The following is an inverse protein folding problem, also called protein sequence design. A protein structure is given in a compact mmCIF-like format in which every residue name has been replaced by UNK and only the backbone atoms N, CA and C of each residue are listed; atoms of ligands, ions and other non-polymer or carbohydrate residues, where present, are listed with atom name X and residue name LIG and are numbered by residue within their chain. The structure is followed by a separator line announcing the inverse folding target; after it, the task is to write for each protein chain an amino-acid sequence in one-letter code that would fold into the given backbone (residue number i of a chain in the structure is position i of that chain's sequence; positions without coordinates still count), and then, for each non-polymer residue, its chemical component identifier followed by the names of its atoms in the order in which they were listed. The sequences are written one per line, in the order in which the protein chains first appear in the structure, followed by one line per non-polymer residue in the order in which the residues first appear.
data_IF_690696767964
#
_entry.id   IF_690696767964
#
_cell.length_a   1.000
_cell.length_b   1.000
_cell.length_c   1.000
_cell.angle_alpha   90.00
_cell.angle_beta   90.00
_cell.angle_gamma   90.00
#
_symmetry.space_group_name_H-M   'P 1'
#
loop_
_entity.id
_entity.type
_entity.pdbx_description
1 polymer ?
#
# COMPACT_ATOMS: atom_id res chain seq x y z
N UNK A 1 -10.73 -21.10 -2.23
CA UNK A 1 -11.25 -20.78 -0.91
C UNK A 1 -11.44 -19.08 -0.70
N UNK A 2 -11.16 -18.87 -1.12
CA UNK A 2 -11.37 -17.18 -0.46
C UNK A 2 -12.73 -16.65 -0.88
N UNK A 3 -13.01 -16.84 -1.53
CA UNK A 3 -14.45 -16.48 -1.98
C UNK A 3 -15.77 -17.09 -0.87
N UNK A 4 -15.32 -18.51 -0.39
CA UNK A 4 -16.19 -18.69 0.78
C UNK A 4 -16.03 -17.87 2.14
N UNK A 5 -15.28 -17.63 2.26
CA UNK A 5 -14.55 -17.14 3.40
C UNK A 5 -15.54 -15.33 3.37
N UNK A 6 -14.97 -14.56 2.18
CA UNK A 6 -15.86 -13.33 1.89
C UNK A 6 -17.21 -13.32 2.04
N UNK A 7 -17.98 -14.68 1.28
CA UNK A 7 -19.42 -14.89 1.84
C UNK A 7 -19.72 -14.87 2.77
N UNK A 8 -18.95 -15.72 3.87
CA UNK A 8 -18.98 -16.51 5.01
C UNK A 8 -18.59 -14.66 5.85
N UNK A 9 -18.42 -13.97 5.56
CA UNK A 9 -17.76 -12.72 6.62
C UNK A 9 -18.61 -11.96 6.27
N UNK A 10 -19.48 -12.04 4.86
CA UNK A 10 -20.73 -11.06 4.84
C UNK A 10 -22.09 -10.98 6.23
N UNK A 11 -21.97 -12.32 7.01
CA UNK A 11 -22.60 -12.80 8.44
C UNK A 11 -22.24 -11.96 9.16
N UNK A 12 -21.07 -11.16 9.53
CA UNK A 12 -20.89 -10.97 10.69
C UNK A 12 -20.94 -9.54 11.14
N UNK A 13 -21.01 -9.40 11.68
CA UNK A 13 -21.56 -7.82 12.81
C UNK A 13 -20.79 -6.70 11.97
N UNK A 14 -21.26 -5.82 11.45
CA UNK A 14 -20.74 -4.48 10.65
C UNK A 14 -20.07 -3.62 11.87
N UNK A 15 -18.79 -2.95 11.51
CA UNK A 15 -18.80 -1.95 11.66
C UNK A 15 -19.61 -0.63 11.77
N UNK A 16 -19.71 0.20 13.26
CA UNK A 16 -21.00 1.18 13.35
C UNK A 16 -20.73 2.33 12.55
N UNK A 17 -18.98 2.87 12.77
CA UNK A 17 -18.80 3.58 12.38
C UNK A 17 -17.04 4.04 12.36
N UNK A 18 -16.57 5.22 12.86
CA UNK A 18 -14.87 5.23 12.96
C UNK A 18 -15.52 6.05 14.96
N UNK A 19 -13.81 5.05 15.30
CA UNK A 19 -13.65 5.74 16.62
C UNK A 19 -12.83 6.75 16.44
N UNK A 20 -11.71 7.09 15.36
CA UNK A 20 -11.16 8.09 15.06
C UNK A 20 -11.07 8.12 13.50
N UNK A 21 -11.27 9.54 12.67
CA UNK A 21 -10.70 9.31 11.37
C UNK A 21 -9.10 9.92 11.28
N UNK A 22 -8.85 8.91 11.21
CA UNK A 22 -6.92 9.60 10.68
C UNK A 22 -7.04 10.44 9.72
N UNK A 23 -6.03 11.50 9.55
CA UNK A 23 -5.90 11.78 8.39
C UNK A 23 -5.25 11.25 7.45
N UNK A 24 -5.67 11.59 6.14
CA UNK A 24 -5.14 10.65 4.85
C UNK A 24 -3.26 11.31 4.75
N UNK A 25 -3.00 9.78 5.39
CA UNK A 25 -1.46 9.58 4.80
C UNK A 25 -0.91 9.56 3.38
N UNK A 26 -1.20 8.83 2.54
CA UNK A 26 -1.34 8.53 0.98
C UNK A 26 -1.24 9.77 0.58
N UNK A 27 -0.01 9.68 -0.22
CA UNK A 27 0.05 10.58 -1.65
C UNK A 27 -0.42 10.07 -2.92
N UNK A 28 -0.83 10.43 -3.38
CA UNK A 28 -1.22 10.42 -4.83
C UNK A 28 -0.84 10.90 -5.98
N UNK A 29 -0.68 11.02 -7.40
CA UNK A 29 -0.21 11.66 -8.67
C UNK A 29 -1.32 12.72 -8.86
N UNK A 30 -1.48 14.06 -9.11
CA UNK A 30 -2.25 14.82 -9.73
C UNK A 30 -2.32 14.78 -11.01
N UNK A 31 -1.27 13.94 -12.03
CA UNK A 31 -1.07 14.12 -13.16
C UNK A 31 -1.78 12.55 -13.68
N UNK A 32 -1.69 11.35 -12.87
CA UNK A 32 -2.56 10.20 -12.97
C UNK A 32 -4.03 10.56 -12.55
N UNK A 33 -4.34 11.54 -11.78
CA UNK A 33 -5.50 11.88 -11.15
C UNK A 33 -6.42 12.36 -12.39
N UNK A 34 -5.31 13.32 -12.82
CA UNK A 34 -6.26 14.17 -14.41
C UNK A 34 -6.82 13.21 -15.52
N UNK A 35 -5.82 12.35 -15.53
CA UNK A 35 -5.77 11.40 -16.84
C UNK A 35 -6.99 10.34 -16.00
N UNK A 36 -7.58 10.22 -15.40
CA UNK A 36 -8.67 8.92 -14.60
C UNK A 36 -10.37 9.89 -14.93
N UNK A 37 -10.10 11.04 -14.30
CA UNK A 37 -10.95 12.26 -14.68
C UNK A 37 -11.45 12.33 -16.31
N UNK A 38 -10.28 12.39 -17.08
CA UNK A 38 -10.24 12.94 -18.26
C UNK A 38 -10.92 11.14 -19.33
N UNK A 39 -10.84 9.64 -18.43
CA UNK A 39 -11.22 8.65 -18.99
C UNK A 39 -10.22 7.83 -19.87
N UNK A 40 -8.99 8.43 -19.54
CA UNK A 40 -7.56 7.80 -19.67
C UNK A 40 -7.28 6.90 -18.48
N UNK A 41 -7.58 5.34 -18.64
CA UNK A 41 -7.14 4.29 -17.55
C UNK A 41 -5.69 3.93 -17.71
N UNK A 42 -4.99 3.86 -16.88
CA UNK A 42 -3.48 3.29 -16.98
C UNK A 42 -3.30 3.00 -15.93
N UNK A 43 -3.36 1.30 -15.92
CA UNK A 43 -3.57 0.59 -14.65
C UNK A 43 -2.36 -0.21 -15.26
N UNK A 44 -1.36 -1.08 -14.46
CA UNK A 44 -0.44 -2.24 -14.66
C UNK A 44 -0.15 -2.20 -16.02
N UNK A 45 0.40 -1.26 -16.66
CA UNK A 45 1.15 -1.05 -18.19
C UNK A 45 0.23 -0.82 -19.66
N UNK A 46 -1.37 -0.90 -18.94
CA UNK A 46 -2.29 -0.94 -20.16
C UNK A 46 -3.27 0.24 -20.35
N UNK A 47 -2.68 0.77 -21.13
CA UNK A 47 -4.02 2.28 -21.32
C UNK A 47 -5.17 1.75 -21.74
N UNK A 48 -6.12 2.43 -21.35
CA UNK A 48 -7.74 2.13 -22.09
C UNK A 48 -8.55 3.73 -21.98
N UNK A 49 -8.54 4.02 -23.26
CA UNK A 49 -9.48 5.34 -23.54
C UNK A 49 -11.32 5.00 -23.37
N UNK A 50 -11.96 5.32 -22.10
CA UNK A 50 -13.14 5.25 -22.09
C UNK A 50 -13.85 6.53 -21.56
N UNK A 51 -14.29 7.30 -21.88
CA UNK A 51 -15.14 8.49 -21.71
C UNK A 51 -16.58 8.19 -21.06
N UNK A 52 -16.56 8.60 -19.80
CA UNK A 52 -18.00 8.59 -19.17
C UNK A 52 -18.41 6.80 -18.89
N UNK A 53 -17.26 6.01 -18.92
CA UNK A 53 -17.53 4.91 -18.31
C UNK A 53 -16.96 4.64 -16.64
N UNK A 54 -17.89 3.97 -16.08
CA UNK A 54 -17.41 3.27 -15.08
C UNK A 54 -16.08 2.19 -14.79
N UNK A 55 -14.63 2.69 -14.15
CA UNK A 55 -13.78 1.89 -14.04
C UNK A 55 -14.11 0.20 -14.15
N UNK A 56 -15.80 -0.24 -13.74
CA UNK A 56 -16.18 -1.37 -13.32
C UNK A 56 -16.63 -2.08 -14.81
N UNK A 57 -16.87 -1.26 -16.11
CA UNK A 57 -17.20 -1.83 -16.86
C UNK A 57 -16.25 -1.66 -18.38
N UNK A 58 -14.62 -1.41 -17.64
CA UNK A 58 -13.78 -1.53 -18.47
C UNK A 58 -13.54 -2.69 -19.08
N UNK A 59 -13.15 -3.11 -20.16
CA UNK A 59 -12.42 -4.12 -20.67
C UNK A 59 -11.18 -4.82 -19.53
N UNK A 60 -11.10 -5.76 -18.79
CA UNK A 60 -10.29 -6.30 -18.20
C UNK A 60 -9.08 -7.70 -19.24
N UNK A 61 -8.27 -6.41 -19.59
CA UNK A 61 -7.08 -7.19 -20.43
C UNK A 61 -5.99 -7.97 -20.11
N UNK A 62 -5.97 -8.20 -18.47
CA UNK A 62 -5.31 -8.87 -17.66
C UNK A 62 -5.77 -8.83 -16.44
N UNK A 63 -5.15 -9.89 -15.85
CA UNK A 63 -5.55 -9.94 -14.20
C UNK A 63 -4.88 -9.04 -13.49
N UNK A 64 -3.49 -8.11 -14.05
CA UNK A 64 -2.69 -7.30 -13.08
C UNK A 64 -3.53 -6.09 -13.04
N UNK A 65 -4.38 -5.90 -14.62
CA UNK A 65 -4.97 -4.49 -14.68
C UNK A 65 -6.45 -4.68 -13.90
N UNK A 66 -7.06 -5.90 -13.75
CA UNK A 66 -7.87 -5.93 -12.74
C UNK A 66 -7.60 -6.29 -11.44
N UNK A 67 -6.36 -6.97 -10.92
CA UNK A 67 -5.69 -6.60 -9.50
C UNK A 67 -5.94 -5.11 -9.47
N UNK A 68 -5.14 -3.99 -9.92
CA UNK A 68 -4.94 -2.80 -9.62
C UNK A 68 -6.10 -1.78 -9.47
N UNK A 69 -7.29 -2.00 -10.17
CA UNK A 69 -8.53 -1.66 -9.92
C UNK A 69 -9.41 -2.16 -8.63
N UNK A 70 -8.77 -3.37 -8.37
CA UNK A 70 -9.54 -3.63 -7.02
C UNK A 70 -8.89 -3.33 -5.76
N UNK A 71 -7.23 -3.06 -5.76
CA UNK A 71 -6.56 -2.26 -5.20
C UNK A 71 -7.10 -0.71 -4.49
N UNK A 72 -7.66 -0.49 -5.30
CA UNK A 72 -8.15 1.10 -5.10
C UNK A 72 -7.10 2.30 -4.78
N UNK A 73 -5.83 1.82 -5.64
CA UNK A 73 -4.73 3.03 -5.48
C UNK A 73 -5.16 4.33 -5.97
N UNK A 74 -6.06 3.93 -7.25
CA UNK A 74 -6.59 5.14 -8.12
C UNK A 74 -7.57 6.58 -7.31
N UNK A 75 -7.67 5.56 -5.35
CA UNK A 75 -8.56 6.86 -4.71
C UNK A 75 -7.36 8.27 -4.68
N UNK A 76 -6.15 7.37 -4.16
CA UNK A 76 -4.88 8.17 -3.91
C UNK A 76 -4.89 9.57 -4.91
N UNK A 77 -5.11 8.87 -6.20
CA UNK A 77 -4.62 10.20 -7.68
C UNK A 77 -5.94 11.04 -7.43
N UNK A 78 -7.03 10.73 -7.54
CA UNK A 78 -8.26 11.43 -7.23
C UNK A 78 -8.38 12.24 -6.13
N UNK A 79 -8.15 11.86 -5.06
CA UNK A 79 -7.45 12.35 -3.60
C UNK A 79 -6.88 14.13 -3.98
N UNK A 80 -5.46 13.32 -5.03
CA UNK A 80 -4.49 14.52 -5.19
C UNK A 80 -5.41 15.67 -6.11
N UNK A 81 -6.50 15.17 -7.07
CA UNK A 81 -6.78 16.36 -8.08
C UNK A 81 -7.61 17.37 -7.00
N UNK A 82 -8.36 16.97 -6.13
CA UNK A 82 -9.66 17.43 -4.93
C UNK A 82 -10.04 18.40 -5.73
N UNK A 83 -10.59 18.55 -6.87
CA UNK A 83 -12.10 18.67 -7.72
C UNK A 83 -13.09 17.86 -7.57
N UNK A 84 -14.39 18.81 -7.84
CA UNK A 84 -15.46 17.87 -7.29
C UNK A 84 -15.80 16.86 -8.34
N UNK A 85 -15.52 16.73 -9.77
CA UNK A 85 -15.28 15.94 -10.57
C UNK A 85 -14.53 14.55 -9.97
N UNK A 86 -13.43 14.75 -9.68
CA UNK A 86 -12.80 13.59 -8.83
C UNK A 86 -12.99 13.43 -7.80
N UNK A 87 -13.56 14.08 -7.02
CA UNK A 87 -14.66 13.72 -5.99
C UNK A 87 -15.62 13.09 -5.93
N UNK A 88 -16.75 13.47 -6.98
CA UNK A 88 -17.97 12.09 -7.84
C UNK A 88 -17.28 11.05 -8.09
N UNK A 89 -16.51 10.90 -9.03
CA UNK A 89 -16.05 10.00 -9.14
C UNK A 89 -15.43 8.48 -8.06
N UNK A 90 -14.32 9.39 -7.22
CA UNK A 90 -13.90 8.56 -6.21
C UNK A 90 -15.34 8.03 -5.56
N UNK A 91 -16.30 8.42 -5.32
CA UNK A 91 -17.45 8.27 -4.53
C UNK A 91 -18.08 6.85 -5.59
N UNK A 92 -18.55 7.23 -6.91
CA UNK A 92 -19.17 6.13 -7.84
C UNK A 92 -18.51 5.15 -7.80
N UNK A 93 -17.57 5.34 -8.63
CA UNK A 93 -16.50 3.87 -7.78
C UNK A 93 -16.24 3.40 -6.93
N UNK A 94 -16.48 3.96 -5.46
CA UNK A 94 -16.29 3.43 -4.43
C UNK A 94 -17.48 2.84 -4.29
N UNK A 95 -18.71 3.39 -4.09
CA UNK A 95 -20.06 2.66 -4.15
C UNK A 95 -20.81 1.56 -5.03
N UNK A 96 -20.39 1.93 -6.19
CA UNK A 96 -20.56 0.81 -7.06
C UNK A 96 -19.77 -0.31 -6.73
N UNK A 97 -18.57 -0.15 -6.16
CA UNK A 97 -17.52 -1.68 -5.68
C UNK A 97 -18.36 -2.27 -4.58
N UNK A 98 -19.20 -1.59 -3.50
CA UNK A 98 -20.03 -1.79 -2.56
C UNK A 98 -21.02 -2.57 -3.38
N UNK A 99 -21.41 -2.15 -4.30
CA UNK A 99 -23.01 -2.73 -4.62
C UNK A 99 -22.48 -4.11 -5.58
N UNK A 100 -21.56 -4.26 -5.87
CA UNK A 100 -21.29 -5.28 -7.19
C UNK A 100 -20.20 -5.88 -6.59
N UNK A 101 -19.61 -6.04 -5.35
CA UNK A 101 -18.91 -6.85 -4.71
C UNK A 101 -18.82 -6.78 -3.47
N UNK A 102 -19.55 -6.40 -2.99
CA UNK A 102 -19.30 -5.84 -1.11
C UNK A 102 -20.06 -7.07 -0.57
N UNK A 103 -20.72 -7.97 -1.14
CA UNK A 103 -21.69 -9.21 -0.35
C UNK A 103 -20.46 -10.52 -0.63
N UNK A 104 -19.03 -10.16 -1.34
CA UNK A 104 -18.13 -11.01 -1.07
C UNK A 104 -18.34 -11.77 -2.37
N UNK A 105 -18.96 -11.67 -3.38
CA UNK A 105 -19.46 -12.52 -4.67
C UNK A 105 -17.55 -11.32 -5.75
N UNK A 106 -17.56 -12.16 -6.72
CA UNK A 106 -16.63 -11.44 -7.45
C UNK A 106 -15.08 -11.24 -7.68
N UNK A 107 -14.13 -10.64 -8.19
CA UNK A 107 -13.00 -10.32 -8.16
C UNK A 107 -13.03 -9.42 -6.94
N UNK A 108 -11.62 -9.43 -6.76
CA UNK A 108 -10.92 -8.36 -5.29
C UNK A 108 -11.21 -8.34 -3.77
N UNK A 109 -11.61 -9.92 -3.89
CA UNK A 109 -11.37 -10.55 -2.80
C UNK A 109 -10.14 -11.78 -2.04
N UNK A 110 -9.27 -10.70 -2.43
CA UNK A 110 -7.92 -11.30 -1.94
C UNK A 110 -7.08 -11.16 -0.88
N UNK A 111 -6.65 -11.17 0.23
CA UNK A 111 -6.06 -10.71 1.12
C UNK A 111 -4.89 -9.75 1.14
N UNK A 112 -4.35 -9.88 -0.43
CA UNK A 112 -3.55 -8.93 -0.94
C UNK A 112 -4.17 -7.96 -1.00
N UNK A 113 -5.40 -8.08 -2.17
CA UNK A 113 -5.90 -6.62 -2.24
C UNK A 113 -6.91 -5.87 -0.87
N UNK A 114 -7.49 -6.66 -0.55
CA UNK A 114 -8.35 -6.20 0.48
C UNK A 114 -7.60 -5.91 1.70
N UNK A 115 -6.26 -5.75 2.39
CA UNK A 115 -5.74 -4.92 3.02
C UNK A 115 -4.95 -3.74 2.50
N UNK A 116 -4.70 -3.67 0.81
CA UNK A 116 -4.68 -2.82 -0.09
C UNK A 116 -5.58 -1.45 0.09
N UNK A 117 -6.64 -1.83 -0.03
CA UNK A 117 -8.41 -1.49 -0.33
C UNK A 117 -8.76 -0.78 1.55
N UNK A 118 -8.34 -1.68 2.13
CA UNK A 118 -9.16 -1.04 3.58
C UNK A 118 -8.01 0.32 3.92
N UNK A 119 -7.19 0.07 3.80
CA UNK A 119 -5.70 1.21 4.04
C UNK A 119 -6.64 2.32 3.25
N UNK A 120 -6.62 2.18 1.99
CA UNK A 120 -7.27 3.35 1.14
C UNK A 120 -8.52 4.43 1.54
N UNK A 121 -9.69 3.11 1.93
CA UNK A 121 -10.46 3.52 2.10
C UNK A 121 -11.00 4.31 3.50
N UNK A 122 -9.83 3.70 4.02
CA UNK A 122 -9.78 4.89 5.59
C UNK A 122 -9.63 5.75 6.02
N UNK A 123 -8.52 5.89 5.05
CA UNK A 123 -7.68 7.31 4.75
C UNK A 123 -8.31 8.16 3.52
N UNK A 124 -9.27 7.75 3.05
CA UNK A 124 -10.08 8.83 2.68
C UNK A 124 -11.76 9.04 2.59
N UNK A 125 -11.78 8.36 3.60
CA UNK A 125 -13.08 8.36 4.55
C UNK A 125 -13.77 9.50 4.37
N UNK A 126 -12.66 10.83 4.75
CA UNK A 126 -14.35 12.30 4.37
C UNK A 126 -13.84 12.46 3.22
N UNK A 127 -13.10 12.29 2.29
CA UNK A 127 -13.14 12.16 0.99
C UNK A 127 -14.36 11.37 0.40
N UNK A 128 -14.67 10.11 0.98
CA UNK A 128 -16.06 8.93 0.10
C UNK A 128 -17.45 9.52 1.01
N UNK A 129 -17.37 9.95 2.23
CA UNK A 129 -18.41 10.42 3.05
C UNK A 129 -19.07 12.00 2.86
N UNK A 130 -18.26 12.67 2.26
CA UNK A 130 -18.69 14.04 2.37
C UNK A 130 -20.03 14.17 1.19
N UNK A 131 -20.99 14.50 1.77
CA UNK A 131 -22.17 14.92 1.09
C UNK A 131 -23.40 13.47 1.32
N UNK A 132 -22.94 12.00 1.19
CA UNK A 132 -23.60 11.08 1.81
C UNK A 132 -24.63 10.85 2.72
N UNK A 133 -25.20 10.57 2.29
CA UNK A 133 -26.81 10.35 3.50
C UNK A 133 -26.51 9.30 4.61
N UNK A 134 -27.33 8.84 5.09
CA UNK A 134 -27.11 7.66 6.18
C UNK A 134 -26.92 6.44 6.05
N UNK A 135 -27.82 5.95 4.91
CA UNK A 135 -28.20 4.86 4.44
C UNK A 135 -26.72 4.26 3.57
N UNK A 136 -26.74 4.98 2.74
CA UNK A 136 -24.99 5.53 1.87
C UNK A 136 -23.93 4.66 2.96
N UNK A 137 -23.61 6.10 4.06
CA UNK A 137 -22.59 5.30 4.83
C UNK A 137 -22.84 4.21 6.03
N UNK A 138 -23.89 3.87 6.24
CA UNK A 138 -23.90 2.32 7.03
C UNK A 138 -23.66 1.23 5.92
N UNK A 139 -23.51 1.12 4.28
CA UNK A 139 -23.73 0.08 3.61
C UNK A 139 -22.20 0.33 3.48
N UNK A 140 -21.58 1.50 3.14
CA UNK A 140 -20.08 1.46 3.42
C UNK A 140 -19.24 1.34 4.92
N UNK A 141 -19.45 1.45 6.24
CA UNK A 141 -19.38 0.68 7.18
C UNK A 141 -19.44 -0.76 7.21
N UNK A 142 -20.49 -0.92 6.91
CA UNK A 142 -20.73 -2.39 7.16
C UNK A 142 -19.94 -3.27 5.54
N UNK A 143 -19.54 -2.52 4.35
CA UNK A 143 -18.59 -3.50 3.49
C UNK A 143 -17.14 -3.42 4.55
N UNK A 144 -16.53 -2.47 5.15
CA UNK A 144 -15.37 -2.30 5.67
C UNK A 144 -15.00 -3.20 6.46
N UNK A 145 -16.44 -3.39 7.68
CA UNK A 145 -16.31 -4.22 8.48
C UNK A 145 -15.88 -6.04 7.93
N UNK A 146 -16.89 -6.44 6.69
CA UNK A 146 -17.11 -7.38 6.03
C UNK A 146 -15.66 -7.61 5.54
N UNK A 147 -15.04 -6.56 4.67
CA UNK A 147 -13.30 -6.51 4.85
C UNK A 147 -12.45 -7.23 5.75
N UNK A 148 -12.87 -6.23 6.94
CA UNK A 148 -11.80 -6.56 7.91
C UNK A 148 -11.87 -8.11 8.51
N UNK A 149 -13.46 -8.57 8.63
CA UNK A 149 -13.51 -9.97 9.07
C UNK A 149 -12.74 -11.06 8.45
N UNK A 150 -12.94 -11.04 6.85
CA UNK A 150 -12.47 -11.97 5.83
C UNK A 150 -10.67 -11.59 6.27
N UNK A 151 -10.30 -10.67 5.91
CA UNK A 151 -8.89 -10.22 6.10
C UNK A 151 -8.36 -10.98 7.85
N UNK A 152 -8.66 -10.84 8.87
CA UNK A 152 -8.58 -11.09 9.87
C UNK A 152 -8.19 -12.59 9.66
N UNK A 153 -9.09 -13.39 8.94
CA UNK A 153 -9.23 -14.90 8.86
C UNK A 153 -8.41 -15.40 7.18
N UNK A 154 -7.89 -14.34 6.65
CA UNK A 154 -7.49 -14.93 5.39
C UNK A 154 -5.71 -14.08 5.00
N UNK A 155 -5.46 -13.14 6.04
CA UNK A 155 -3.74 -12.62 5.88
C UNK A 155 -2.75 -13.70 5.85
N UNK A 156 -2.61 -14.68 6.23
CA UNK A 156 -1.74 -15.62 6.16
C UNK A 156 -1.60 -15.97 4.42
N UNK A 157 -2.66 -16.28 4.42
CA UNK A 157 -2.52 -16.60 2.65
C UNK A 157 -2.45 -15.36 1.37
N UNK A 158 -2.17 -14.28 1.95
CA UNK A 158 -1.58 -13.29 1.20
C UNK A 158 0.23 -13.62 0.84
N UNK A 159 0.31 -13.29 -0.72
CA UNK A 159 1.50 -13.48 -0.94
C UNK A 159 2.59 -12.48 0.17
N UNK A 160 3.80 -13.79 0.04
CA UNK A 160 4.96 -12.90 1.09
C UNK A 160 5.14 -12.19 0.11
N UNK A 161 6.37 -11.00 1.23
CA UNK A 161 6.39 -9.27 0.81
C UNK A 161 5.64 -7.99 0.93
N UNK A 162 5.52 -7.22 0.46
CA UNK A 162 4.77 -6.30 0.11
C UNK A 162 3.47 -6.88 0.06
N UNK A 163 2.59 -7.25 -0.33
CA UNK A 163 1.02 -7.84 0.04
C UNK A 163 0.66 -8.01 1.01
N UNK A 164 1.55 -8.77 1.71
CA UNK A 164 1.50 -9.00 3.20
C UNK A 164 2.02 -8.13 4.44
N UNK A 165 2.42 -7.20 3.98
CA UNK A 165 2.22 -6.01 4.78
C UNK A 165 1.29 -5.19 4.47
N UNK A 166 0.94 -4.92 3.57
CA UNK A 166 -0.21 -4.33 2.96
C UNK A 166 -1.29 -5.15 3.46
N UNK A 167 -1.79 -5.98 4.16
CA UNK A 167 -2.84 -6.46 4.72
C UNK A 167 -2.46 -6.63 5.99
N UNK A 168 -1.22 -6.92 6.80
CA UNK A 168 -1.41 -6.55 7.84
C UNK A 168 -1.72 -5.16 8.15
N UNK A 169 -1.06 -4.39 7.80
CA UNK A 169 -1.19 -2.83 8.27
C UNK A 169 -2.90 -2.38 7.66
N UNK A 170 -3.68 -2.63 6.64
CA UNK A 170 -4.69 -2.55 6.47
C UNK A 170 -5.74 -3.24 7.41
N UNK A 171 -5.45 -4.73 8.82
CA UNK A 171 -5.97 -5.17 9.71
C UNK A 171 -6.01 -4.02 10.51
N UNK A 172 -4.92 -3.17 11.17
CA UNK A 172 -4.13 -2.72 12.18
C UNK A 172 -5.04 -1.28 12.01
N UNK A 173 -5.04 -0.91 10.91
CA UNK A 173 -6.02 0.42 11.22
C UNK A 173 -7.32 0.32 10.56
N UNK A 174 -8.03 -0.71 10.31
CA UNK A 174 -9.43 -1.18 10.51
C UNK A 174 -9.45 -1.42 11.71
N UNK A 175 -8.58 -2.13 12.44
CA UNK A 175 -9.02 -2.32 13.87
C UNK A 175 -8.59 -1.17 14.61
N UNK A 176 -8.01 0.07 14.82
CA UNK A 176 -8.05 1.07 15.05
C UNK A 176 -8.64 2.34 14.99
N UNK A 177 -9.54 2.27 13.69
CA UNK A 177 -10.42 3.01 13.35
C UNK A 177 -12.01 3.00 13.44
N UNK A 178 -12.08 1.34 13.28
CA UNK A 178 -13.73 1.42 13.05
C UNK A 178 -14.51 0.24 14.66
N UNK A 179 -15.66 0.89 14.51
CA UNK A 179 -15.71 0.64 15.66
C UNK A 179 -15.90 -0.94 15.53
N UNK A 180 -15.50 -2.07 16.96
CA UNK A 180 -16.07 -3.11 17.50
C UNK A 180 -15.00 -4.05 16.77
N UNK A 181 -13.85 -3.37 16.17
CA UNK A 181 -12.68 -4.12 15.25
C UNK A 181 -11.48 -4.62 15.86
N UNK A 182 -11.57 -3.66 17.03
CA UNK A 182 -10.82 -3.34 18.17
C UNK A 182 -9.42 -4.62 18.58
N UNK A 183 -10.57 -5.79 19.00
CA UNK A 183 -9.63 -6.90 18.72
C UNK A 183 -8.93 -7.25 18.21
N UNK A 184 -9.21 -7.18 16.86
CA UNK A 184 -7.95 -7.39 15.64
C UNK A 184 -6.43 -6.93 15.92
N UNK A 185 -6.48 -5.86 16.63
CA UNK A 185 -4.98 -4.91 16.54
C UNK A 185 -4.32 -5.63 17.01
N UNK A 186 -4.11 -6.59 18.32
CA UNK A 186 -2.89 -6.78 19.03
C UNK A 186 -2.66 -8.02 18.08
N UNK A 187 -2.90 -9.04 17.48
CA UNK A 187 -2.90 -10.12 16.44
C UNK A 187 -2.12 -9.86 15.18
N UNK A 188 -2.51 -8.70 14.59
CA UNK A 188 -2.12 -7.92 13.15
C UNK A 188 -0.66 -7.20 13.54
N UNK A 189 -0.40 -6.78 14.86
CA UNK A 189 0.72 -5.93 15.00
C UNK A 189 1.37 -6.84 15.55
N UNK A 190 1.10 -7.97 16.06
CA UNK A 190 2.37 -9.34 16.30
C UNK A 190 2.69 -9.94 15.41
N UNK A 191 1.41 -10.45 14.16
CA UNK A 191 2.21 -11.02 13.08
C UNK A 191 2.94 -10.05 12.45
N UNK A 192 2.40 -8.36 11.90
CA UNK A 192 3.09 -7.37 11.49
C UNK A 192 5.07 -7.94 11.92
N UNK A 193 5.21 -7.52 13.50
CA UNK A 193 6.39 -7.76 14.09
C UNK A 193 7.26 -8.80 13.03
N UNK A 194 6.32 -10.27 13.64
CA UNK A 194 6.62 -11.66 12.62
C UNK A 194 7.46 -11.42 11.09
N UNK A 195 6.53 -10.47 10.75
CA UNK A 195 6.70 -10.15 9.40
C UNK A 195 7.93 -9.60 9.04
N UNK A 196 8.60 -8.18 9.67
CA UNK A 196 9.36 -7.83 9.61
C UNK A 196 10.97 -8.16 10.22
N UNK A 197 10.75 -9.12 11.20
CA UNK A 197 11.68 -10.13 11.17
C UNK A 197 12.34 -10.76 10.11
N UNK A 198 11.35 -11.19 9.38
CA UNK A 198 11.49 -12.47 8.23
C UNK A 198 11.65 -12.13 6.95
N UNK A 199 11.44 -10.70 6.61
CA UNK A 199 10.72 -10.53 5.20
C UNK A 199 12.56 -9.30 5.37
N UNK A 200 12.82 -8.73 6.24
CA UNK A 200 13.70 -7.46 6.59
C UNK A 200 14.91 -8.14 7.25
N UNK A 201 15.96 -8.19 6.30
CA UNK A 201 17.33 -8.44 6.77
C UNK A 201 18.07 -7.41 7.98
N UNK A 202 19.52 -7.74 8.03
CA UNK A 202 19.73 -7.18 9.28
C UNK A 202 20.52 -5.73 8.79
N UNK A 203 20.62 -5.36 7.49
CA UNK A 203 20.98 -4.49 6.52
C UNK A 203 20.26 -3.51 6.28
N UNK A 204 18.32 -4.19 6.16
CA UNK A 204 17.23 -3.47 6.20
C UNK A 204 16.94 -3.60 4.63
N UNK A 205 17.25 -4.51 4.08
CA UNK A 205 17.11 -5.09 2.85
C UNK A 205 15.94 -6.08 2.46
N UNK A 206 15.04 -6.07 1.11
CA UNK A 206 13.84 -6.94 1.22
C UNK A 206 14.04 -7.92 -0.53
N UNK A 207 13.87 -9.58 0.36
CA UNK A 207 13.99 -10.24 -0.86
C UNK A 207 14.20 -9.97 -2.18
N UNK A 208 13.37 -8.85 -2.77
CA UNK A 208 13.14 -8.49 -4.37
C UNK A 208 14.15 -7.53 -4.49
N UNK A 209 14.71 -7.18 -3.61
CA UNK A 209 15.98 -6.44 -3.88
C UNK A 209 15.58 -4.97 -4.69
N UNK A 210 14.02 -4.42 -4.77
CA UNK A 210 13.78 -3.66 -5.49
C UNK A 210 12.85 -2.55 -4.52
N UNK A 211 14.00 -1.10 -4.90
CA UNK A 211 14.40 0.39 -3.97
C UNK A 211 12.62 0.98 -3.86
N UNK A 212 11.86 0.47 -4.99
CA UNK A 212 10.44 1.18 -4.70
C UNK A 212 9.95 -0.08 -4.15
N UNK A 213 9.44 -1.20 -3.96
CA UNK A 213 8.68 -1.93 -3.25
C UNK A 213 9.46 -1.69 -1.94
N UNK A 214 10.99 -1.54 -1.24
CA UNK A 214 11.12 -1.05 0.14
C UNK A 214 10.92 0.34 0.72
N UNK A 215 10.28 1.40 -0.30
CA UNK A 215 9.77 2.49 0.07
C UNK A 215 8.16 2.48 0.33
N UNK A 216 7.48 1.56 -0.27
CA UNK A 216 5.95 1.39 0.05
C UNK A 216 5.81 0.21 1.50
N UNK A 217 7.10 -1.25 1.34
CA UNK A 217 6.95 -1.28 3.02
C UNK A 217 7.18 -0.80 3.92
N UNK A 218 8.49 0.00 4.11
CA UNK A 218 9.29 1.24 4.68
C UNK A 218 7.52 2.41 5.23
N UNK A 219 6.86 2.57 3.98
CA UNK A 219 5.70 3.83 4.31
C UNK A 219 4.60 2.80 5.43
N UNK A 220 4.34 1.53 4.79
CA UNK A 220 3.09 0.83 5.61
C UNK A 220 3.76 0.71 7.00
N UNK A 221 4.88 0.42 7.27
CA UNK A 221 5.71 0.30 8.25
C UNK A 221 5.30 1.38 9.56
N UNK A 222 5.85 2.52 9.02
CA UNK A 222 5.86 3.81 9.62
C UNK A 222 4.46 4.58 9.97
N UNK A 223 3.36 3.95 9.20
CA UNK A 223 2.04 4.58 9.32
C UNK A 223 1.38 3.30 10.27
N UNK A 224 2.04 2.14 10.40
CA UNK A 224 1.38 1.33 11.12
C UNK A 224 1.81 1.91 12.43
N UNK A 225 3.09 1.93 12.67
CA UNK A 225 3.87 2.63 14.41
C UNK A 225 3.66 3.75 14.69
N UNK A 226 2.97 4.88 13.54
CA UNK A 226 2.23 5.87 14.21
C UNK A 226 0.73 5.81 14.69
N UNK A 227 0.09 4.95 13.81
CA UNK A 227 -1.48 4.90 14.36
C UNK A 227 -1.07 4.22 15.46
N UNK A 228 -0.67 3.19 16.05
CA UNK A 228 -0.44 2.20 17.16
C UNK A 228 -0.12 3.45 18.55
N UNK A 229 0.82 3.77 18.03
CA UNK A 229 1.17 5.33 18.95
C UNK A 229 -0.01 6.17 19.33
N UNK A 230 -0.60 6.86 18.53
CA UNK A 230 -1.52 7.71 18.23
C UNK A 230 -2.96 7.19 19.22
N UNK A 231 -3.07 5.80 19.51
CA UNK A 231 -3.98 4.76 19.94
C UNK A 231 -3.72 4.35 21.26
N UNK A 232 -2.41 4.87 21.30
CA UNK A 232 -2.12 4.96 23.09
C UNK A 232 -1.64 3.39 23.14
N UNK A 233 -0.71 2.60 21.99
CA UNK A 233 -0.23 1.43 22.10
C UNK A 233 1.07 1.39 21.61
N UNK A 234 2.03 0.81 21.87
CA UNK A 234 3.68 0.62 21.86
C UNK A 234 3.55 0.21 20.93
N UNK A 235 3.96 0.06 19.78
CA UNK A 235 4.38 -0.81 18.02
C UNK A 235 5.78 -1.57 18.71
N UNK A 236 5.62 -3.02 18.27
CA UNK A 236 6.28 -3.87 18.74
C UNK A 236 7.80 -3.51 18.66
N UNK A 237 8.92 -4.62 18.90
CA UNK A 237 10.10 -3.88 19.14
C UNK A 237 10.76 -4.71 17.67
N UNK A 238 10.68 -5.31 16.99
CA UNK A 238 10.54 -6.29 15.44
C UNK A 238 10.24 -5.31 14.58
N UNK A 239 9.24 -4.73 14.64
CA UNK A 239 8.47 -3.61 14.04
C UNK A 239 9.29 -2.42 13.84
N UNK A 240 9.44 -1.46 15.06
CA UNK A 240 10.04 -0.44 14.97
C UNK A 240 11.76 -0.76 14.81
N UNK A 241 12.08 -1.64 15.19
CA UNK A 241 13.51 -2.09 14.30
C UNK A 241 14.00 -2.26 13.30
N UNK A 242 13.29 -2.73 12.18
CA UNK A 242 12.65 -2.77 10.93
C UNK A 242 12.75 -1.37 10.26
N UNK A 243 11.93 -0.38 10.94
CA UNK A 243 12.44 0.67 10.44
C UNK A 243 13.10 1.59 10.34
N UNK A 244 14.04 1.24 11.60
CA UNK A 244 15.71 1.90 11.56
C UNK A 244 16.55 1.38 10.81
N UNK A 245 16.28 -0.13 10.21
CA UNK A 245 17.16 -0.81 9.40
C UNK A 245 17.08 -0.55 8.53
N UNK A 246 16.11 0.13 7.81
CA UNK A 246 15.14 0.53 5.99
C UNK A 246 15.87 1.70 5.88
N UNK A 247 15.49 2.56 6.69
CA UNK A 247 15.63 3.82 6.57
C UNK A 247 17.30 4.55 5.80
N UNK A 248 18.33 3.71 6.25
CA UNK A 248 19.98 3.89 5.94
C UNK A 248 19.97 3.67 5.00
N UNK A 249 19.58 2.07 4.24
CA UNK A 249 19.58 1.77 2.81
C UNK A 249 18.47 2.59 2.11
N UNK A 250 17.01 2.72 1.95
CA UNK A 250 16.64 3.90 1.49
C UNK A 250 17.70 4.77 0.87
N UNK A 251 17.91 5.31 1.98
CA UNK A 251 19.36 7.11 1.88
C UNK A 251 20.24 6.79 1.00
N UNK A 252 20.92 5.48 1.06
CA UNK A 252 21.61 4.94 0.11
C UNK A 252 21.21 4.29 -0.70
N UNK A 253 19.88 4.11 -1.24
CA UNK A 253 19.23 3.88 -2.57
C UNK A 253 18.79 5.28 -3.44
N UNK A 254 19.02 5.95 -2.99
CA UNK A 254 18.88 7.90 -3.09
C UNK A 254 19.91 8.38 -3.96
N UNK A 255 19.14 8.92 -5.62
CA UNK A 255 20.29 9.87 -6.46
C UNK A 255 20.55 10.90 -5.73
N UNK A 256 20.98 12.06 -6.44
CA UNK A 256 21.53 13.27 -5.88
C UNK A 256 20.38 14.06 -6.46
N UNK A 257 18.93 13.43 -7.33
CA UNK A 257 17.89 13.89 -7.44
C UNK A 257 16.76 14.01 -6.42
N UNK A 258 16.98 13.27 -5.57
CA UNK A 258 16.09 13.07 -4.71
C UNK A 258 15.35 11.93 -5.04
N UNK A 259 15.62 11.01 -6.45
CA UNK A 259 14.83 9.92 -6.68
C UNK A 259 15.49 8.65 -6.43
N UNK A 260 14.58 7.62 -6.15
CA UNK A 260 14.81 5.90 -5.87
C UNK A 260 15.88 5.65 -7.52
N UNK A 261 16.77 4.64 -6.88
CA UNK A 261 17.61 3.92 -7.95
C UNK A 261 16.34 3.05 -9.01
N UNK A 262 16.43 2.55 -10.00
CA UNK A 262 15.18 2.11 -11.31
C UNK A 262 15.80 0.35 -11.26
N UNK A 263 15.91 -0.69 -10.04
CA UNK A 263 16.02 -1.96 -10.15
C UNK A 263 14.74 -2.54 -9.78
N UNK A 264 15.12 -3.97 -10.63
CA UNK A 264 14.17 -5.42 -10.22
C UNK A 264 12.38 -4.55 -10.58
N UNK A 265 12.29 -4.10 -11.12
CA UNK A 265 11.10 -3.95 -11.95
C UNK A 265 10.56 -2.69 -11.01
N UNK A 266 11.35 -2.11 -10.11
CA UNK A 266 11.04 -0.51 -9.28
C UNK A 266 11.22 0.58 -9.97
N UNK A 267 10.48 1.63 -10.11
CA UNK A 267 10.34 2.97 -10.53
C UNK A 267 11.31 4.04 -9.65
N UNK A 268 11.22 5.04 -9.95
CA UNK A 268 12.24 6.23 -8.92
C UNK A 268 10.56 6.44 -7.91
N UNK A 269 9.76 5.89 -7.94
CA UNK A 269 8.97 6.98 -6.53
C UNK A 269 8.28 7.89 -7.56
N UNK A 270 6.94 8.34 -6.54
CA UNK A 270 6.32 9.54 -6.68
C UNK A 270 7.35 10.65 -6.12
N UNK A 271 7.53 11.62 -6.73
CA UNK A 271 8.50 12.94 -6.39
C UNK A 271 7.92 13.66 -5.03
N UNK A 272 8.92 13.59 -4.12
CA UNK A 272 8.68 14.04 -2.33
C UNK A 272 8.52 12.81 -1.65
N UNK A 273 7.58 11.70 -1.96
CA UNK A 273 7.29 10.48 -1.16
C UNK A 273 8.49 10.19 -0.65
N UNK A 274 9.89 9.85 -0.87
CA UNK A 274 11.04 9.49 -0.23
C UNK A 274 11.05 10.45 0.96
N UNK A 275 11.26 11.10 0.14
CA UNK A 275 11.97 12.65 1.72
C UNK A 275 10.75 12.50 2.87
N UNK A 276 9.21 12.56 2.17
CA UNK A 276 8.14 12.67 3.13
C UNK A 276 8.58 11.32 4.39
N UNK A 277 8.48 10.17 3.31
CA UNK A 277 8.36 8.74 4.29
C UNK A 277 9.80 8.76 5.78
N UNK A 278 11.22 9.40 4.99
CA UNK A 278 12.32 9.27 5.92
C UNK A 278 11.76 10.13 6.94
N UNK A 279 11.48 10.96 6.78
CA UNK A 279 11.06 12.52 7.74
C UNK A 279 9.36 11.80 8.77
N UNK A 280 9.18 11.15 8.15
CA UNK A 280 8.10 10.23 9.24
C UNK A 280 8.56 9.67 9.87
N UNK A 281 9.95 9.02 9.73
CA UNK A 281 10.48 7.81 11.04
C UNK A 281 10.97 8.66 11.75
N UNK A 282 10.56 8.31 12.77
CA UNK A 282 11.24 8.70 13.96
C UNK A 282 12.53 7.93 14.69
N UNK A 283 13.73 8.24 13.78
CA UNK A 283 15.00 7.67 13.99
C UNK A 283 16.13 8.52 13.87
N UNK A 284 17.25 8.10 14.36
CA UNK A 284 18.99 9.07 14.27
C UNK A 284 18.75 8.60 12.74
N UNK A 285 19.34 9.51 11.93
CA UNK A 285 20.51 9.49 10.73
C UNK A 285 20.98 8.22 10.99
N UNK A 286 21.08 7.23 10.04
CA UNK A 286 22.52 6.15 10.34
C UNK A 286 22.82 6.21 8.82
N UNK A 287 23.80 5.93 8.75
CA UNK A 287 24.86 5.62 7.06
C UNK A 287 24.69 4.21 6.97
N UNK A 288 24.34 3.70 5.68
CA UNK A 288 24.44 2.78 5.21
C UNK A 288 26.12 2.10 4.94
N UNK A 289 26.40 1.00 5.41
CA UNK A 289 27.80 0.63 5.24
C UNK A 289 27.87 -0.40 4.20
N UNK A 290 29.08 -0.53 3.57
CA UNK A 290 28.87 -1.82 2.45
C UNK A 290 27.75 -1.77 1.11
N UNK A 291 27.03 -2.93 1.16
CA UNK A 291 25.90 -3.30 -0.39
C UNK A 291 24.78 -2.48 0.87
N UNK A 292 23.95 -2.05 0.21
CA UNK A 292 22.70 -1.66 0.32
C UNK A 292 21.89 -2.21 -0.46
N UNK A 293 21.05 -3.22 0.11
CA UNK A 293 20.27 -4.80 -0.62
C UNK A 293 20.98 -5.40 -1.63
N UNK A 294 22.13 -5.01 -1.99
CA UNK A 294 23.40 -5.97 -2.83
C UNK A 294 23.51 -4.78 -3.83
N UNK A 295 23.10 -3.48 -3.57
CA UNK A 295 23.99 -2.09 -4.38
C UNK A 295 24.95 -1.53 -4.34
N UNK A 296 25.94 -1.10 -4.51
CA UNK A 296 26.87 -0.77 -3.99
C UNK A 296 26.91 1.06 -4.84
N UNK A 297 26.85 2.24 -3.72
CA UNK A 297 26.71 3.13 -4.16
C UNK A 297 28.37 4.15 -4.08
N UNK A 298 28.48 5.13 -4.92
CA UNK A 298 29.51 6.12 -4.92
C UNK A 298 29.15 7.29 -5.23
N UNK A 299 29.48 8.44 -4.30
CA UNK A 299 29.07 9.94 -4.53
C UNK A 299 30.29 10.82 -4.75
N UNK A 300 29.99 11.84 -5.47
CA UNK A 300 30.78 12.75 -5.37
C UNK A 300 30.58 13.95 -5.60
N UNK A 301 30.42 14.91 -4.84
CA UNK A 301 29.68 16.37 -5.14
C UNK A 301 28.06 15.89 -5.43
N UNK A 302 27.63 16.50 -6.58
CA UNK A 302 26.05 16.31 -7.23
C UNK A 302 26.30 15.27 -7.97
N UNK A 303 27.22 14.20 -8.65
CA UNK A 303 27.21 12.63 -8.95
C UNK A 303 26.80 11.77 -8.23
N UNK A 304 25.98 10.79 -8.21
CA UNK A 304 25.81 9.58 -7.63
C UNK A 304 26.02 8.47 -8.76
N UNK A 305 26.52 7.69 -8.38
CA UNK A 305 26.74 5.63 -9.01
C UNK A 305 25.96 5.22 -8.40
N UNK A 306 25.03 4.33 -8.52
CA UNK A 306 24.49 2.92 -7.66
C UNK A 306 24.63 1.74 -8.63
N UNK A 307 25.55 1.02 -8.38
CA UNK A 307 25.84 0.09 -9.16
C UNK A 307 24.59 -1.42 -8.47
N UNK A 308 24.53 -2.20 -9.59
CA UNK A 308 23.89 -3.34 -9.14
C UNK A 308 25.25 -4.85 -8.75
N UNK A 309 25.71 -4.43 -7.16
CA UNK A 309 27.19 -5.28 -7.21
C UNK A 309 26.58 -7.03 -6.52
N UNK A 310 25.37 -7.52 -7.14
CA UNK A 310 24.47 -8.76 -6.36
C UNK A 310 24.09 -9.77 -7.50
N UNK A 311 23.97 -10.78 -7.18
CA UNK A 311 23.23 -11.97 -7.86
C UNK A 311 21.53 -11.55 -7.87
N UNK A 312 20.89 -11.56 -8.83
CA UNK A 312 19.90 -11.42 -9.03
C UNK A 312 18.47 -12.46 -8.03
N UNK A 313 17.53 -11.33 -7.51
CA UNK A 313 16.64 -11.91 -7.10
C UNK A 313 16.47 -13.70 -7.37
N UNK A 314 15.99 -14.89 -6.61
CA UNK A 314 16.06 -16.18 -7.28
C UNK A 314 14.87 -16.85 -6.64
N UNK A 315 13.73 -17.71 -6.86
CA UNK A 315 12.62 -18.09 -6.43
C UNK A 315 11.56 -17.05 -6.66
N UNK A 316 10.74 -17.25 -5.33
CA UNK A 316 9.74 -16.19 -5.06
C UNK A 316 10.17 -15.02 -5.71
N UNK A 317 11.19 -14.62 -5.14
CA UNK A 317 11.48 -13.00 -5.46
C UNK A 317 11.71 -12.97 -6.83
N UNK A 318 12.05 -13.23 -7.64
CA UNK A 318 12.40 -13.31 -8.85
C UNK A 318 11.56 -12.80 -10.23
N UNK A 319 10.15 -12.14 -9.66
CA UNK A 319 9.53 -12.39 -10.57
C UNK A 319 9.28 -11.33 -11.25
N UNK A 320 9.76 -10.22 -10.96
CA UNK A 320 10.17 -9.12 -11.53
C UNK A 320 11.45 -8.67 -11.84
N UNK A 321 12.50 -9.57 -11.22
CA UNK A 321 13.99 -9.48 -11.28
C UNK A 321 14.67 -9.14 -12.68
N UNK A 322 15.05 -8.41 -12.86
CA UNK A 322 15.82 -8.33 -13.71
C UNK A 322 16.93 -8.82 -13.71
N UNK A 323 17.85 -9.36 -15.00
CA UNK A 323 19.11 -10.13 -15.35
C UNK A 323 20.25 -8.86 -14.92
N UNK A 324 20.26 -7.77 -13.75
CA UNK A 324 20.79 -6.93 -14.04
C UNK A 324 22.25 -6.77 -13.46
N UNK A 325 22.63 -7.57 -13.02
CA UNK A 325 24.20 -7.44 -12.06
C UNK A 325 25.24 -6.75 -12.91
N UNK A 326 26.07 -5.62 -12.47
CA UNK A 326 26.59 -4.74 -13.21
C UNK A 326 25.93 -3.85 -13.45
N UNK A 327 24.52 -3.63 -13.79
CA UNK A 327 24.51 -2.48 -14.28
C UNK A 327 24.70 -1.21 -13.52
N UNK A 328 24.59 -0.18 -13.90
CA UNK A 328 24.40 1.08 -13.19
C UNK A 328 23.84 2.29 -13.70
N UNK A 329 23.42 2.62 -12.64
CA UNK A 329 22.60 4.23 -12.86
C UNK A 329 23.76 5.23 -12.30
N UNK A 330 23.64 6.70 -13.07
CA UNK A 330 24.83 7.61 -12.84
C UNK A 330 23.60 9.25 -12.71
#
# INVERSE_FOLDING_TARGET
MHRLHARMSALSRPAKGFVSQPEPKTIGSFARGRQLTAGNFLFAGFLIQARNKSIWDLPMPDRRFEEELHGCVWLDDLAAVADAEARKRAQDWTFEWVRRFGSGSGPGWTPDLTGRRLIRWINHAILLLNGQDKETARTYFRSLGRQTVFLSRRWRSASAGLPRFEALTGLIYAGLSLTGMERHVGRAASALAKECAREIDVEGGIPTRNPEELLEVFTLLTWAATALSEAGRTPQRAHLAAIDRIAPTLRALRHADGGLARFHGGGRGLEGRLDQALANAAGRARTAHGLAMGYARLAAGRSSIIVDAAAPPTGRASSNAHASTLAMEL
#
